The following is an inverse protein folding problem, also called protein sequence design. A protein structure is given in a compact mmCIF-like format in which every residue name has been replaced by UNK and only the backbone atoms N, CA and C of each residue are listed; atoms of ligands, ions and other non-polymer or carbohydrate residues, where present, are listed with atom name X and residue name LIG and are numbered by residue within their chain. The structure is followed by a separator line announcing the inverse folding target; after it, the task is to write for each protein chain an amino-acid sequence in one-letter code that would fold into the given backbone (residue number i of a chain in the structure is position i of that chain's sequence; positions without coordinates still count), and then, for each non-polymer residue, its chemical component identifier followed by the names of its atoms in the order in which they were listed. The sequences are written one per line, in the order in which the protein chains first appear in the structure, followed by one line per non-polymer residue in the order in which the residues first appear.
data_IF_752061705534
#
_entry.id   IF_752061705534
#
_cell.length_a   1.000
_cell.length_b   1.000
_cell.length_c   1.000
_cell.angle_alpha   90.00
_cell.angle_beta   90.00
_cell.angle_gamma   90.00
#
_symmetry.space_group_name_H-M   'P 1'
#
loop_
_entity.id
_entity.type
_entity.pdbx_description
1 polymer ?
#
# COMPACT_ATOMS: atom_id res chain seq x y z
N UNK A 1 34.30 20.35 14.48
CA UNK A 1 33.72 20.48 13.06
C UNK A 1 32.23 20.96 13.60
N UNK A 2 31.45 21.72 13.93
CA UNK A 2 30.45 22.44 14.18
C UNK A 2 30.12 23.47 13.30
N UNK A 3 30.28 24.00 12.20
CA UNK A 3 30.15 25.08 11.83
C UNK A 3 30.08 25.27 10.02
N UNK A 4 29.74 24.06 9.34
CA UNK A 4 28.90 24.40 8.27
C UNK A 4 27.29 23.45 8.26
N UNK A 5 27.22 24.99 7.90
CA UNK A 5 25.40 24.94 8.27
C UNK A 5 24.59 23.58 7.66
N UNK A 6 24.69 22.24 7.96
CA UNK A 6 24.80 21.12 7.25
C UNK A 6 23.75 20.34 7.72
N UNK A 7 22.64 21.35 8.87
CA UNK A 7 21.37 20.62 8.93
C UNK A 7 20.64 19.23 8.34
N UNK A 8 21.68 18.57 7.66
CA UNK A 8 20.75 17.45 6.77
C UNK A 8 20.75 16.54 7.40
N UNK A 9 20.25 16.02 8.32
CA UNK A 9 20.41 15.03 9.26
C UNK A 9 18.94 13.99 8.59
N UNK A 10 19.61 12.85 7.58
CA UNK A 10 18.69 12.41 7.04
C UNK A 10 19.09 11.61 5.93
N UNK A 11 18.16 10.27 5.32
CA UNK A 11 18.44 9.88 4.35
C UNK A 11 18.41 10.86 3.08
N UNK A 12 19.71 11.21 1.51
CA UNK A 12 19.39 12.03 0.67
C UNK A 12 19.60 10.72 -0.47
N UNK A 13 19.89 9.07 -0.54
CA UNK A 13 19.85 8.59 -1.04
C UNK A 13 18.70 8.03 -2.19
N UNK A 14 18.63 8.41 -3.39
CA UNK A 14 17.60 8.52 -4.37
C UNK A 14 16.37 10.25 -3.82
N UNK A 15 16.68 10.84 -3.31
CA UNK A 15 16.02 12.24 -3.21
C UNK A 15 16.55 13.20 -4.37
N UNK A 16 15.33 14.18 -4.61
CA UNK A 16 15.93 15.44 -5.18
C UNK A 16 15.96 16.33 -4.13
N UNK A 17 17.39 17.20 -3.98
CA UNK A 17 17.81 18.68 -3.32
C UNK A 17 16.82 19.26 -3.78
N UNK A 18 16.06 19.79 -4.53
CA UNK A 18 15.01 20.90 -4.80
C UNK A 18 13.32 20.58 -3.60
N UNK A 19 13.40 19.19 -3.14
CA UNK A 19 12.20 19.08 -2.92
C UNK A 19 12.62 18.71 -1.47
N UNK A 20 13.53 18.32 -1.03
CA UNK A 20 13.85 17.55 0.02
C UNK A 20 13.09 16.38 1.13
N UNK A 21 13.86 15.81 1.93
CA UNK A 21 13.37 14.80 2.23
C UNK A 21 11.84 14.95 2.55
N UNK A 22 11.57 15.32 3.70
CA UNK A 22 10.03 15.34 4.32
C UNK A 22 9.13 15.61 3.65
N UNK A 23 9.18 16.30 2.46
CA UNK A 23 8.09 16.89 1.33
C UNK A 23 8.02 15.72 -0.06
N UNK A 24 9.07 14.89 -0.14
CA UNK A 24 9.57 13.80 -1.37
C UNK A 24 9.01 12.83 -0.25
N UNK A 25 8.64 12.20 1.19
CA UNK A 25 8.59 10.94 1.94
C UNK A 25 6.98 11.26 2.12
N UNK A 26 6.35 12.11 2.03
CA UNK A 26 4.78 12.62 1.81
C UNK A 26 4.13 12.63 0.66
N UNK A 27 4.79 12.86 -0.25
CA UNK A 27 4.73 12.75 -1.66
C UNK A 27 4.51 11.05 -2.68
N UNK A 28 5.59 10.29 -1.97
CA UNK A 28 5.14 8.96 -2.26
C UNK A 28 4.55 8.44 -1.47
N UNK A 29 4.03 8.70 -0.34
CA UNK A 29 3.04 8.06 0.31
C UNK A 29 1.74 8.24 -0.13
N UNK A 30 1.62 9.80 -0.76
CA UNK A 30 -0.04 9.94 -1.05
C UNK A 30 0.08 9.48 -1.86
N UNK A 31 0.98 9.16 -3.04
CA UNK A 31 0.73 9.28 -4.77
C UNK A 31 0.58 7.16 -4.98
N UNK A 32 1.18 6.83 -3.46
CA UNK A 32 0.49 5.37 -3.69
C UNK A 32 -0.41 5.43 -2.76
N UNK A 33 -1.03 5.86 -1.91
CA UNK A 33 -2.64 5.61 -1.08
C UNK A 33 -3.46 5.88 -2.86
N UNK A 34 -3.19 7.05 -3.10
CA UNK A 34 -3.95 7.25 -4.25
C UNK A 34 -4.02 6.53 -5.97
N UNK A 35 -2.86 5.36 -5.35
CA UNK A 35 -2.94 4.63 -6.82
C UNK A 35 -1.98 5.31 -7.79
N UNK A 36 -1.60 6.21 -7.41
CA UNK A 36 -0.93 7.22 -9.18
C UNK A 36 0.15 6.75 -9.47
N UNK A 37 0.78 6.08 -8.51
CA UNK A 37 2.32 5.37 -9.21
C UNK A 37 3.66 6.21 -8.95
N UNK A 38 3.02 7.49 -8.88
CA UNK A 38 4.06 8.92 -9.05
C UNK A 38 4.90 8.54 -8.00
N UNK A 39 6.47 9.10 -8.10
CA UNK A 39 7.25 8.73 -7.51
C UNK A 39 8.18 9.59 -7.68
N UNK A 40 8.89 10.49 -6.87
CA UNK A 40 9.78 11.64 -7.21
C UNK A 40 11.15 11.52 -6.77
N UNK A 41 11.12 10.05 -5.74
CA UNK A 41 12.22 9.25 -5.06
C UNK A 41 12.32 7.72 -5.74
N UNK A 42 13.51 7.41 -5.35
CA UNK A 42 14.05 6.08 -5.85
C UNK A 42 13.31 5.24 -4.51
N UNK A 43 12.30 4.23 -4.72
CA UNK A 43 11.84 3.56 -3.64
C UNK A 43 12.50 2.33 -2.91
N UNK A 44 13.56 1.82 -3.70
CA UNK A 44 14.65 1.23 -3.26
C UNK A 44 15.62 2.19 -2.38
N UNK A 45 15.87 3.27 -2.07
CA UNK A 45 17.02 3.98 -1.66
C UNK A 45 16.25 4.44 -0.43
N UNK A 46 14.95 3.94 0.10
CA UNK A 46 14.31 4.39 1.52
C UNK A 46 15.02 3.15 2.68
N UNK A 47 14.58 3.98 3.47
CA UNK A 47 15.22 3.06 4.76
C UNK A 47 14.37 2.12 5.06
N UNK A 48 14.63 0.85 5.91
CA UNK A 48 13.54 -0.50 6.03
C UNK A 48 12.46 0.09 6.84
N UNK A 49 12.28 0.94 7.66
CA UNK A 49 10.91 1.45 8.00
C UNK A 49 10.14 2.38 7.03
N UNK A 50 10.84 3.34 6.37
CA UNK A 50 10.35 4.20 5.16
C UNK A 50 9.47 2.92 4.08
N UNK A 51 10.16 1.95 3.29
CA UNK A 51 10.11 0.96 2.76
C UNK A 51 8.68 0.43 2.95
N UNK A 52 8.56 0.17 4.64
CA UNK A 52 7.19 -0.20 5.39
C UNK A 52 5.91 0.72 5.01
N UNK A 53 6.41 2.46 5.00
CA UNK A 53 5.42 3.30 4.93
C UNK A 53 4.30 3.27 3.35
N UNK A 54 5.51 2.55 2.57
CA UNK A 54 5.09 2.83 0.66
C UNK A 54 4.19 1.50 0.54
N UNK A 55 4.80 0.19 1.35
CA UNK A 55 4.19 -1.10 0.95
C UNK A 55 3.11 -1.72 2.03
N UNK A 56 2.78 -1.06 2.92
CA UNK A 56 1.66 -1.20 3.55
C UNK A 56 0.25 -0.81 2.80
N UNK A 57 -0.14 0.82 2.43
CA UNK A 57 -1.31 1.37 1.69
C UNK A 57 -0.85 0.33 0.15
N UNK A 58 -0.14 -0.16 -0.26
CA UNK A 58 -0.31 -1.32 -1.71
C UNK A 58 -0.71 -2.34 -1.27
N UNK A 59 -0.16 -3.17 0.18
CA UNK A 59 -0.66 -4.90 0.43
C UNK A 59 -2.21 -4.20 0.69
N UNK A 60 -2.79 -3.84 1.81
CA UNK A 60 -3.93 -3.29 2.26
C UNK A 60 -4.84 -3.19 1.03
N UNK A 61 -4.22 -2.31 0.25
CA UNK A 61 -5.28 -2.14 -1.18
C UNK A 61 -6.17 -0.29 -0.65
N UNK A 62 -5.40 0.40 -0.29
CA UNK A 62 -6.12 1.48 0.37
C UNK A 62 -7.57 2.02 0.23
N UNK A 63 -8.34 1.84 0.66
CA UNK A 63 -9.93 2.96 0.33
C UNK A 63 -9.42 4.21 -0.67
N UNK A 64 -8.38 5.01 -0.25
CA UNK A 64 -8.06 6.00 -1.04
C UNK A 64 -7.67 5.76 -2.14
N UNK A 65 -8.24 5.39 -2.99
CA UNK A 65 -7.95 4.98 -4.54
C UNK A 65 -7.31 6.07 -5.80
N UNK A 66 -7.38 5.64 -6.72
CA UNK A 66 -7.41 6.31 -8.20
C UNK A 66 -8.78 6.89 -8.58
N UNK A 67 -8.61 7.63 -9.36
CA UNK A 67 -9.66 8.10 -10.30
C UNK A 67 -10.80 7.05 -10.29
N UNK A 68 -12.02 7.00 -9.84
CA UNK A 68 -13.12 6.40 -9.92
C UNK A 68 -13.38 4.95 -8.81
N UNK A 69 -11.86 4.54 -9.01
CA UNK A 69 -11.64 3.41 -8.36
C UNK A 69 -11.60 3.29 -6.78
N UNK A 70 -11.64 4.82 -6.29
CA UNK A 70 -11.60 4.49 -5.12
C UNK A 70 -12.52 4.77 -3.83
N UNK A 71 -14.07 5.60 -4.56
CA UNK A 71 -15.04 4.94 -4.08
C UNK A 71 -15.69 3.71 -4.49
N UNK A 72 -15.45 2.89 -5.26
CA UNK A 72 -15.92 1.57 -4.89
C UNK A 72 -15.14 0.89 -4.23
N UNK A 73 -13.71 1.14 -3.81
CA UNK A 73 -13.26 0.20 -2.57
C UNK A 73 -13.62 0.68 -1.55
N UNK A 74 -14.19 1.78 -1.01
CA UNK A 74 -14.63 2.67 -0.22
C UNK A 74 -16.06 1.55 0.58
N UNK A 75 -17.09 1.64 -0.72
CA UNK A 75 -17.69 1.47 -0.50
C UNK A 75 -17.85 -0.49 -0.18
N UNK A 76 -17.12 -1.19 -1.41
CA UNK A 76 -16.66 -2.55 -0.37
C UNK A 76 -16.33 -2.86 0.88
N UNK A 77 -15.45 -1.94 1.70
CA UNK A 77 -15.04 -1.75 2.59
C UNK A 77 -15.92 -1.74 3.33
N UNK A 78 -16.79 -0.86 3.24
CA UNK A 78 -18.25 -0.41 4.02
C UNK A 78 -18.95 -1.34 4.35
N UNK A 79 -19.14 -2.49 3.48
CA UNK A 79 -20.29 -3.33 3.12
C UNK A 79 -19.59 -4.33 4.16
N UNK A 80 -17.94 -4.32 4.37
CA UNK A 80 -17.35 -5.61 4.76
C UNK A 80 -17.41 -5.21 6.02
N UNK A 81 -17.29 -4.02 6.86
CA UNK A 81 -16.98 -3.99 7.99
C UNK A 81 -18.46 -4.08 8.90
N UNK A 82 -19.56 -3.18 8.14
CA UNK A 82 -21.07 -3.52 8.78
C UNK A 82 -21.42 -5.21 9.02
N UNK A 83 -20.66 -5.59 7.97
CA UNK A 83 -20.85 -7.26 8.21
C UNK A 83 -20.44 -7.70 9.56
N UNK A 84 -19.05 -7.51 9.41
CA UNK A 84 -18.27 -7.78 10.34
C UNK A 84 -18.82 -7.12 11.85
N UNK A 85 -19.05 -6.52 12.03
CA UNK A 85 -19.78 -5.45 13.00
C UNK A 85 -21.56 -5.95 13.40
N UNK A 86 -21.53 -6.40 12.28
CA UNK A 86 -23.41 -7.38 12.97
C UNK A 86 -23.15 -8.57 13.33
N UNK A 87 -21.77 -9.41 12.70
CA UNK A 87 -21.48 -10.35 13.31
C UNK A 87 -21.10 -10.52 14.63
N UNK A 88 -20.78 -10.28 14.89
CA UNK A 88 -19.95 -9.18 16.59
C UNK A 88 -21.04 -9.23 17.43
N UNK A 89 -22.26 -8.03 17.12
CA UNK A 89 -23.18 -7.84 17.82
C UNK A 89 -24.90 -8.58 17.82
N UNK A 90 -24.35 -10.11 16.74
CA UNK A 90 -25.38 -11.22 16.39
C UNK A 90 -26.77 -10.72 15.57
N UNK A 91 -26.80 -9.33 14.99
CA UNK A 91 -27.43 -8.83 14.31
C UNK A 91 -27.09 -8.84 12.64
N UNK A 92 -28.49 -8.68 11.91
CA UNK A 92 -28.47 -8.93 10.34
C UNK A 92 -27.52 -7.24 10.16
N UNK A 93 -27.06 -7.66 9.09
CA UNK A 93 -26.29 -6.47 8.67
C UNK A 93 -26.69 -5.41 8.25
N UNK A 94 -26.87 -4.26 8.43
CA UNK A 94 -28.17 -2.96 8.05
C UNK A 94 -27.18 -1.72 7.89
N UNK A 95 -27.25 -1.26 6.49
CA UNK A 95 -26.21 0.08 6.09
C UNK A 95 -27.64 1.14 5.64
N UNK A 96 -27.57 2.10 6.19
CA UNK A 96 -28.43 3.15 6.04
C UNK A 96 -29.81 2.44 6.40
N UNK A 97 -30.31 1.87 7.58
CA UNK A 97 -31.49 1.39 7.27
C UNK A 97 -31.89 0.21 6.37
N UNK A 98 -31.08 -0.05 5.27
CA UNK A 98 -31.20 -1.07 4.42
C UNK A 98 -30.65 -1.81 4.65
N UNK A 99 -31.38 -3.69 4.67
CA UNK A 99 -30.81 -4.86 4.49
C UNK A 99 -29.94 -5.06 3.42
N UNK A 100 -28.81 -5.67 4.01
CA UNK A 100 -28.00 -6.51 3.05
C UNK A 100 -28.06 -7.77 2.75
N UNK A 101 -28.23 -7.57 1.53
CA UNK A 101 -28.84 -9.21 1.11
C UNK A 101 -27.24 -9.86 1.02
N UNK A 102 -27.18 -11.30 1.32
CA UNK A 102 -26.35 -12.34 1.75
C UNK A 102 -25.47 -12.19 0.16
N UNK A 103 -25.83 -11.83 -1.15
CA UNK A 103 -25.22 -11.35 -2.68
C UNK A 103 -24.27 -10.42 -2.34
N UNK A 104 -24.64 -9.29 -2.00
CA UNK A 104 -23.82 -8.18 -1.66
C UNK A 104 -22.62 -8.64 -0.89
N UNK A 105 -22.66 -9.55 0.12
CA UNK A 105 -21.28 -9.96 0.74
C UNK A 105 -20.67 -10.69 0.24
N UNK A 106 -21.00 -11.24 -0.33
CA UNK A 106 -20.04 -12.67 -0.93
C UNK A 106 -19.70 -11.79 -1.84
N UNK A 107 -19.96 -10.40 -2.78
CA UNK A 107 -19.18 -9.88 -3.73
C UNK A 107 -18.09 -9.28 -3.36
N UNK A 108 -18.45 -8.61 -2.23
CA UNK A 108 -17.89 -7.81 -1.83
C UNK A 108 -16.15 -8.54 -1.02
N UNK A 109 -16.94 -9.53 -0.45
CA UNK A 109 -15.63 -10.58 -0.09
C UNK A 109 -14.79 -11.15 -1.33
N UNK A 110 -15.26 -11.35 -1.97
CA UNK A 110 -14.37 -12.04 -3.48
C UNK A 110 -13.57 -10.74 -3.74
N UNK A 111 -14.01 -9.30 -3.85
CA UNK A 111 -13.26 -8.21 -4.78
C UNK A 111 -11.93 -8.19 -3.46
N UNK A 112 -12.32 -8.07 -2.00
CA UNK A 112 -11.34 -8.14 -1.28
C UNK A 112 -10.04 -9.01 -1.17
N UNK A 113 -10.52 -10.50 -1.76
CA UNK A 113 -9.39 -11.87 -1.72
C UNK A 113 -8.67 -11.92 -3.02
N UNK A 114 -9.34 -10.92 -3.94
CA UNK A 114 -9.18 -11.11 -5.12
C UNK A 114 -7.06 -10.15 -5.45
N UNK A 115 -7.55 -9.24 -4.67
CA UNK A 115 -5.60 -8.47 -4.30
C UNK A 115 -4.74 -9.41 -3.67
N UNK A 116 -5.20 -9.78 -2.33
CA UNK A 116 -3.58 -10.62 -2.05
C UNK A 116 -3.50 -11.41 -3.13
N UNK A 117 -4.33 -12.28 -3.80
CA UNK A 117 -3.86 -13.48 -4.14
C UNK A 117 -3.57 -13.25 -5.72
N UNK A 118 -3.85 -11.75 -6.47
CA UNK A 118 -3.12 -11.58 -7.44
C UNK A 118 -1.50 -11.06 -7.55
N UNK A 119 -0.91 -10.77 -6.46
CA UNK A 119 0.21 -10.34 -5.66
C UNK A 119 1.09 -11.52 -5.18
N UNK A 120 0.16 -12.45 -4.74
CA UNK A 120 0.93 -13.85 -4.18
C UNK A 120 1.57 -15.09 -4.80
N UNK A 121 0.59 -15.44 -5.96
CA UNK A 121 0.71 -16.29 -7.02
C UNK A 121 1.90 -15.77 -7.88
N UNK A 122 1.96 -14.78 -8.42
CA UNK A 122 3.31 -14.10 -9.34
C UNK A 122 4.27 -14.35 -8.63
N UNK A 123 4.26 -13.61 -7.16
CA UNK A 123 5.54 -13.71 -6.59
C UNK A 123 6.27 -15.00 -6.14
N UNK A 124 5.14 -15.64 -5.53
CA UNK A 124 5.27 -17.25 -5.41
C UNK A 124 6.20 -18.24 -6.67
N UNK A 125 5.47 -17.65 -8.27
CA UNK A 125 6.20 -18.09 -9.15
C UNK A 125 7.43 -17.75 -9.58
N UNK A 126 7.25 -16.13 -8.91
CA UNK A 126 9.09 -15.88 -9.00
C UNK A 126 10.17 -16.56 -8.18
N UNK A 127 9.73 -16.60 -7.64
CA UNK A 127 10.46 -16.65 -6.57
C UNK A 127 11.17 -18.53 -6.39
N UNK A 128 10.40 -19.24 -7.63
CA UNK A 128 10.54 -20.29 -7.18
C UNK A 128 11.66 -20.66 -8.90
N UNK A 129 11.53 -19.74 -9.62
CA UNK A 129 12.75 -19.62 -11.00
C UNK A 129 13.99 -18.94 -10.89
N UNK A 130 14.87 -19.59 -10.73
CA UNK A 130 16.18 -19.15 -10.68
C UNK A 130 16.98 -17.96 -11.47
N UNK A 131 16.52 -18.28 -12.87
CA UNK A 131 16.92 -17.43 -13.55
C UNK A 131 16.14 -16.02 -13.54
N UNK A 132 14.96 -15.65 -12.63
CA UNK A 132 14.14 -14.47 -12.30
C UNK A 132 15.05 -14.11 -11.03
N UNK A 133 15.50 -14.96 -10.13
CA UNK A 133 15.80 -14.16 -8.57
C UNK A 133 17.39 -13.22 -9.13
N UNK A 134 17.78 -13.84 -10.43
CA UNK A 134 19.43 -13.04 -10.93
C UNK A 134 19.20 -11.82 -11.39
N UNK A 135 17.68 -11.02 -11.51
CA UNK A 135 17.70 -10.04 -12.02
C UNK A 135 16.74 -8.85 -11.20
N UNK A 136 17.22 -9.40 -9.69
CA UNK A 136 17.09 -8.72 -8.71
C UNK A 136 17.71 -7.57 -8.29
N UNK A 137 17.36 -6.03 -8.87
CA UNK A 137 18.73 -5.09 -8.00
C UNK A 137 19.06 -5.09 -6.86
N UNK A 138 18.47 -5.67 -5.75
CA UNK A 138 19.15 -5.65 -4.68
C UNK A 138 18.53 -7.26 -3.70
N UNK A 139 19.96 -8.01 -4.23
CA UNK A 139 19.51 -9.75 -4.02
C UNK A 139 19.16 -9.98 -2.32
N UNK A 140 19.57 -9.46 -1.44
CA UNK A 140 19.72 -9.35 -0.13
C UNK A 140 18.93 -8.47 0.65
N UNK A 141 18.00 -8.50 1.58
CA UNK A 141 17.47 -7.22 2.61
C UNK A 141 18.16 -6.29 3.16
N UNK A 142 19.68 -7.09 3.43
CA UNK A 142 20.46 -5.92 4.54
C UNK A 142 21.45 -4.72 3.93
N UNK A 143 21.16 -5.28 2.10
CA UNK A 143 22.09 -4.27 1.00
C UNK A 143 21.19 -2.59 1.27
N UNK A 144 20.29 -2.40 1.93
CA UNK A 144 19.53 -1.35 1.88
C UNK A 144 20.08 -0.28 3.33
N UNK A 145 21.11 0.03 2.65
CA UNK A 145 21.60 1.81 3.54
C UNK A 145 22.57 2.24 2.09
#
# INVERSE_FOLDING_TARGET
MSNLGLFYTGNFLGKETAIGISQSSVFVSGATMTSTGATNIAINSLTPAGVLGVLFPILINDPLGGVGTGILNIFTYVIFTVFLVSLMVGKLPELFSLKISSKEIKYSTYSLISHPLLIVIPLGITLLIPSLMSTFVSPKPDQIT
#
